data_IF_041907161679
#
_entry.id   IF_041907161679
#
_cell.length_a   1.000
_cell.length_b   1.000
_cell.length_c   1.000
_cell.angle_alpha   90.00
_cell.angle_beta   90.00
_cell.angle_gamma   90.00
#
_symmetry.space_group_name_H-M   'P 1'
#
loop_
_entity.id
_entity.type
_entity.pdbx_description
1 polymer ?
#
# COMPACT_ATOMS: atom_id res chain seq x y z
N UNK A 1 4.77 -4.04 9.56
CA UNK A 1 3.62 -4.54 9.91
C UNK A 1 3.62 -5.27 10.91
N UNK A 2 3.32 -5.59 12.08
CA UNK A 2 3.67 -7.40 13.13
C UNK A 2 2.86 -8.37 13.03
N UNK A 3 3.69 -9.06 11.82
CA UNK A 3 2.92 -9.89 11.51
C UNK A 3 2.28 -10.80 12.43
N UNK A 4 3.13 -11.21 13.68
CA UNK A 4 2.52 -11.80 14.52
C UNK A 4 0.79 -11.31 15.41
N UNK A 5 0.55 -10.62 15.41
CA UNK A 5 -0.64 -9.79 15.89
C UNK A 5 -1.85 -10.30 14.46
N UNK A 6 -1.19 -10.16 13.50
CA UNK A 6 -2.34 -10.78 12.22
C UNK A 6 -2.54 -12.02 12.45
N UNK A 7 -1.49 -12.77 12.87
CA UNK A 7 -1.65 -14.80 12.72
C UNK A 7 -2.79 -14.89 13.92
N UNK A 8 -3.14 -14.18 14.97
CA UNK A 8 -3.55 -14.43 16.44
C UNK A 8 -5.37 -13.95 16.03
N UNK A 9 -5.15 -13.16 15.39
CA UNK A 9 -6.61 -12.78 14.63
C UNK A 9 -7.34 -13.37 13.93
N UNK A 10 -6.98 -13.83 13.40
CA UNK A 10 -7.31 -14.34 12.32
C UNK A 10 -7.41 -16.08 12.06
N UNK A 11 -6.09 -16.60 12.77
CA UNK A 11 -6.09 -18.18 12.85
C UNK A 11 -5.50 -18.62 11.47
N UNK A 12 -5.75 -17.95 10.31
CA UNK A 12 -5.45 -18.47 9.10
C UNK A 12 -3.99 -16.97 8.45
N UNK A 13 -3.09 -17.53 7.25
CA UNK A 13 -2.82 -16.00 6.65
C UNK A 13 -3.92 -15.81 5.64
N UNK A 14 -4.26 -14.65 5.94
CA UNK A 14 -5.47 -14.28 4.92
C UNK A 14 -5.26 -14.16 3.60
N UNK A 15 -5.72 -14.35 3.12
CA UNK A 15 -5.51 -14.20 1.59
C UNK A 15 -5.46 -12.63 1.01
N UNK A 16 -4.88 -12.40 0.16
CA UNK A 16 -4.04 -10.96 -0.34
C UNK A 16 -5.68 -10.05 -0.42
N UNK A 17 -6.92 -10.62 -1.10
CA UNK A 17 -7.69 -9.60 -1.23
C UNK A 17 -8.44 -9.80 0.03
N UNK A 18 -8.41 -10.06 1.04
CA UNK A 18 -9.09 -10.12 2.43
C UNK A 18 -8.48 -9.04 3.01
N UNK A 19 -6.72 -9.59 3.10
CA UNK A 19 -6.01 -8.29 3.69
C UNK A 19 -6.36 -7.28 2.94
N UNK A 20 -6.57 -7.17 1.84
CA UNK A 20 -6.31 -5.64 1.16
C UNK A 20 -7.73 -4.89 1.58
N UNK A 21 -8.82 -5.54 1.42
CA UNK A 21 -9.95 -5.42 2.42
C UNK A 21 -10.12 -4.46 3.35
N UNK A 22 -9.49 -5.36 4.41
CA UNK A 22 -9.33 -4.92 5.62
C UNK A 22 -8.51 -4.40 5.51
N UNK A 23 -7.53 -3.52 4.99
CA UNK A 23 -6.62 -2.61 5.78
C UNK A 23 -7.39 -1.18 4.80
N UNK A 24 -8.05 -1.44 3.87
CA UNK A 24 -9.09 -0.89 3.13
C UNK A 24 -10.19 -0.21 3.78
N UNK A 25 -10.20 -0.79 4.37
CA UNK A 25 -11.41 -0.25 5.42
C UNK A 25 -10.72 0.48 6.76
N UNK A 26 -9.49 0.21 7.54
CA UNK A 26 -9.04 1.08 8.09
C UNK A 26 -8.95 2.16 7.71
N UNK A 27 -8.05 2.27 6.27
CA UNK A 27 -7.69 3.31 5.74
C UNK A 27 -8.82 3.86 5.44
N UNK A 28 -10.47 3.64 5.16
CA UNK A 28 -11.36 4.68 4.81
C UNK A 28 -12.18 4.83 6.35
N UNK A 29 -11.81 4.39 7.45
CA UNK A 29 -11.73 5.27 8.87
C UNK A 29 -11.23 6.04 9.34
N UNK A 30 -9.78 5.96 9.01
CA UNK A 30 -8.95 6.81 9.21
C UNK A 30 -9.07 8.35 8.43
N UNK A 31 -9.45 8.14 6.99
CA UNK A 31 -10.09 9.31 6.36
C UNK A 31 -10.82 10.01 6.52
N UNK A 32 -12.35 9.84 7.58
CA UNK A 32 -13.12 10.05 8.10
C UNK A 32 -12.67 11.50 9.01
N UNK A 33 -11.51 10.74 9.40
CA UNK A 33 -10.12 11.85 10.68
C UNK A 33 -9.79 12.74 10.25
N UNK A 34 -9.67 12.75 8.57
CA UNK A 34 -8.41 13.84 8.02
C UNK A 34 -9.23 14.46 7.12
N UNK A 35 -8.56 15.77 6.96
CA UNK A 35 -8.78 16.68 5.92
C UNK A 35 -8.69 16.62 4.42
N UNK A 36 -9.91 16.87 4.05
CA UNK A 36 -9.85 16.28 2.26
C UNK A 36 -8.67 16.42 1.43
N UNK A 37 -7.87 17.22 1.99
CA UNK A 37 -6.38 16.98 1.15
C UNK A 37 -5.60 16.08 1.43
N UNK A 38 -5.68 15.43 3.03
CA UNK A 38 -4.91 14.65 3.44
C UNK A 38 -5.39 13.15 3.33
N UNK A 39 -6.59 13.25 2.73
CA UNK A 39 -7.19 11.78 2.49
C UNK A 39 -6.25 10.69 1.35
N UNK A 40 -5.86 9.42 1.75
CA UNK A 40 -5.54 8.68 1.21
C UNK A 40 -6.51 8.21 0.22
N UNK A 41 -6.25 8.44 -1.10
CA UNK A 41 -7.17 8.21 -2.40
C UNK A 41 -6.60 6.65 -2.93
N UNK A 42 -4.84 6.39 -2.69
CA UNK A 42 -4.23 4.79 -3.35
C UNK A 42 -3.31 4.49 -2.29
N UNK A 43 -3.47 3.30 -2.30
CA UNK A 43 -2.45 2.39 -1.23
C UNK A 43 -1.89 1.02 -2.00
N UNK A 44 -0.88 0.33 -1.76
CA UNK A 44 -0.54 -0.55 -2.28
C UNK A 44 -0.22 -1.67 -1.17
N UNK A 45 -0.44 -2.65 -1.13
CA UNK A 45 0.26 -3.51 -0.07
C UNK A 45 1.63 -4.72 -1.12
N UNK A 46 2.75 -5.05 0.13
CA UNK A 46 4.17 -5.16 -0.55
C UNK A 46 4.64 -6.15 0.26
N UNK A 47 4.62 -7.39 -0.07
CA UNK A 47 5.54 -8.71 0.97
C UNK A 47 6.85 -8.52 1.40
N UNK A 48 7.82 -7.24 0.67
CA UNK A 48 8.86 -7.14 0.23
C UNK A 48 9.41 -5.89 1.21
N UNK A 49 10.51 -6.15 1.85
CA UNK A 49 11.25 -4.95 2.61
C UNK A 49 11.57 -3.92 1.89
N UNK A 50 11.07 -2.67 2.21
CA UNK A 50 11.66 -0.85 1.57
C UNK A 50 13.26 -1.00 1.38
N UNK A 51 13.52 -0.57 0.55
CA UNK A 51 15.12 -0.31 0.37
C UNK A 51 15.08 1.26 1.46
N UNK A 52 16.59 1.00 1.92
CA UNK A 52 16.85 1.08 3.47
C UNK A 52 18.31 1.83 3.79
N UNK A 53 18.51 3.23 4.13
CA UNK A 53 19.69 3.56 4.14
C UNK A 53 20.69 3.02 5.06
N UNK A 54 21.96 2.79 5.58
CA UNK A 54 22.78 2.38 6.77
C UNK A 54 22.08 2.67 7.58
N UNK A 55 21.52 3.77 8.12
CA UNK A 55 20.47 4.26 9.31
C UNK A 55 19.57 3.44 9.37
N UNK A 56 19.13 2.57 8.57
CA UNK A 56 17.69 1.62 8.61
C UNK A 56 16.45 2.94 8.20
N UNK A 57 16.64 4.18 7.70
CA UNK A 57 15.60 4.73 7.18
C UNK A 57 15.34 4.37 5.73
N UNK A 58 13.70 4.82 5.13
CA UNK A 58 13.62 3.83 4.04
C UNK A 58 13.96 5.40 3.24
N UNK A 59 14.40 4.54 1.66
CA UNK A 59 15.18 5.50 0.88
C UNK A 59 13.65 6.00 -0.10
N UNK A 60 12.86 6.78 0.06
CA UNK A 60 11.92 7.69 -0.74
C UNK A 60 12.01 7.72 -1.99
N UNK A 61 13.22 8.31 -2.25
CA UNK A 61 13.98 8.57 -3.86
C UNK A 61 13.72 7.15 -5.06
N UNK A 62 14.00 5.90 -4.44
CA UNK A 62 14.26 4.97 -5.24
C UNK A 62 12.72 4.65 -5.28
N UNK A 63 11.85 4.15 -3.96
CA UNK A 63 10.50 3.66 -4.31
C UNK A 63 9.56 5.17 -4.84
N UNK A 64 10.21 6.20 -5.03
CA UNK A 64 9.46 7.05 -6.05
C UNK A 64 9.05 6.78 -7.55
N UNK A 65 10.18 6.33 -7.80
CA UNK A 65 10.78 5.99 -9.50
C UNK A 65 9.78 4.55 -9.54
N UNK A 66 9.32 3.73 -9.01
CA UNK A 66 8.88 2.56 -8.97
C UNK A 66 7.50 2.75 -8.89
N UNK A 67 7.53 3.67 -7.96
CA UNK A 67 5.12 4.03 -7.77
C UNK A 67 5.60 4.77 -9.50
N UNK A 68 6.20 5.37 -9.99
CA UNK A 68 6.07 6.80 -11.62
C UNK A 68 6.10 5.32 -12.52
N UNK A 69 7.24 4.65 -12.32
CA UNK A 69 7.01 2.96 -13.23
C UNK A 69 5.31 2.95 -13.45
N UNK A 70 4.89 2.32 -12.26
CA UNK A 70 3.47 1.41 -12.16
C UNK A 70 2.52 2.49 -12.36
N UNK A 71 2.61 4.08 -12.09
CA UNK A 71 1.62 4.87 -13.11
C UNK A 71 1.63 5.33 -14.00
N UNK A 72 2.97 4.91 -14.71
CA UNK A 72 3.05 5.13 -16.35
C UNK A 72 2.82 3.73 -17.14
N UNK A 73 2.99 2.91 -16.42
CA UNK A 73 2.10 1.78 -17.06
C UNK A 73 0.73 1.56 -16.59
N UNK A 74 0.10 2.00 -15.67
CA UNK A 74 -1.41 1.65 -15.51
C UNK A 74 -1.97 2.52 -16.45
N UNK A 75 -1.89 3.43 -17.07
CA UNK A 75 -1.99 4.80 -17.44
C UNK A 75 -1.64 4.48 -19.02
N UNK A 76 -0.89 3.67 -19.59
CA UNK A 76 -0.84 2.98 -21.12
C UNK A 76 -1.78 1.73 -21.12
N UNK A 77 -2.35 0.90 -19.84
CA UNK A 77 -3.34 0.32 -20.27
C UNK A 77 -4.80 0.61 -20.76
N UNK A 78 -4.96 1.40 -19.43
CA UNK A 78 -6.48 2.32 -19.37
C UNK A 78 -5.98 3.04 -20.94
N UNK A 79 -5.24 3.16 -21.85
CA UNK A 79 -5.34 3.87 -23.06
C UNK A 79 -5.69 3.02 -24.21
N UNK A 80 -5.69 1.75 -24.17
CA UNK A 80 -5.73 0.81 -24.88
C UNK A 80 -6.99 0.12 -25.02
N UNK A 81 -7.91 0.49 -24.00
CA UNK A 81 -9.38 -0.09 -23.95
C UNK A 81 -10.14 1.01 -24.31
N UNK A 82 -9.77 1.97 -24.99
CA UNK A 82 -10.71 3.03 -25.49
C UNK A 82 -10.76 3.45 -27.21
#
# INVERSE_FOLDING_TARGET
PNMDTIVEKFGRVPADEELHKLIKQEVLKANKKLSSYKKIKHFELREEEFEKTTTKKIKRQVELVSLKAIGDMLKVFNKKTG
#
